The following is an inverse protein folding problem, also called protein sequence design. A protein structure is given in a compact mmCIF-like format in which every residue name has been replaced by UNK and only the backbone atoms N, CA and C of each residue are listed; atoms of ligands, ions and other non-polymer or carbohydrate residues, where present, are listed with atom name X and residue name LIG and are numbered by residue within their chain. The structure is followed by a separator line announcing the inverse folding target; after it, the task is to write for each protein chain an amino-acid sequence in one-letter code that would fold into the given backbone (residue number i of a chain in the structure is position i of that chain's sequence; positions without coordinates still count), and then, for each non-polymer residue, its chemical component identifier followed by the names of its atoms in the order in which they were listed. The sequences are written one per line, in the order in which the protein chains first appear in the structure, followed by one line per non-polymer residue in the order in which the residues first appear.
data_IF_630849338565
#
_entry.id   IF_630849338565
#
_cell.length_a   1.000
_cell.length_b   1.000
_cell.length_c   1.000
_cell.angle_alpha   90.00
_cell.angle_beta   90.00
_cell.angle_gamma   90.00
#
_symmetry.space_group_name_H-M   'P 1'
#
loop_
_entity.id
_entity.type
_entity.pdbx_description
1 polymer ?
#
# COMPACT_ATOMS: atom_id res chain seq x y z
N UNK A 1 -16.66 13.30 36.19
CA UNK A 1 -15.73 12.22 37.27
C UNK A 1 -15.91 10.89 36.65
N UNK A 2 -17.66 10.31 36.73
CA UNK A 2 -17.91 8.90 36.87
C UNK A 2 -17.68 8.78 35.46
N UNK A 3 -17.56 9.61 33.90
CA UNK A 3 -17.94 8.74 32.49
C UNK A 3 -15.75 8.48 32.36
N UNK A 4 -15.10 8.59 33.09
CA UNK A 4 -13.77 7.89 32.92
C UNK A 4 -13.88 6.64 33.08
N UNK A 5 -14.60 6.02 34.14
CA UNK A 5 -14.94 4.50 34.95
C UNK A 5 -15.55 3.78 33.47
N UNK A 6 -15.98 4.31 32.46
CA UNK A 6 -16.95 3.42 31.19
C UNK A 6 -16.20 3.59 30.09
N UNK A 7 -15.00 4.16 29.82
CA UNK A 7 -14.36 4.87 28.98
C UNK A 7 -13.57 3.40 28.35
N UNK A 8 -13.76 3.32 26.89
CA UNK A 8 -12.68 2.03 26.71
C UNK A 8 -11.33 2.19 26.90
N UNK A 9 -10.35 1.61 27.88
CA UNK A 9 -9.23 1.48 28.49
C UNK A 9 -8.37 1.49 27.62
N UNK A 10 -8.44 0.43 26.53
CA UNK A 10 -7.77 0.16 24.97
C UNK A 10 -8.09 0.97 24.04
N UNK A 11 -7.53 0.86 22.76
CA UNK A 11 -7.43 1.34 21.75
C UNK A 11 -6.86 0.16 20.58
N UNK A 12 -7.39 0.27 19.79
CA UNK A 12 -6.64 -0.77 18.35
C UNK A 12 -7.22 -0.37 17.10
N UNK A 13 -6.01 -0.53 16.28
CA UNK A 13 -5.55 -0.62 15.27
C UNK A 13 -5.58 -1.70 14.73
N UNK A 14 -5.80 -2.20 13.28
CA UNK A 14 -5.57 -3.51 12.07
C UNK A 14 -5.35 -4.07 11.13
N UNK A 15 -4.58 -4.49 10.74
CA UNK A 15 -3.10 -4.48 10.45
C UNK A 15 -2.17 -4.62 11.12
N UNK A 16 -2.48 -5.09 12.55
CA UNK A 16 -1.56 -5.43 13.74
C UNK A 16 -1.05 -6.42 14.22
N UNK A 17 -1.12 -7.35 13.54
CA UNK A 17 -0.71 -8.88 13.64
C UNK A 17 -0.86 -9.59 15.05
N UNK A 18 -2.16 -9.31 15.57
CA UNK A 18 -3.23 -10.04 16.54
C UNK A 18 -3.92 -11.68 15.42
N UNK A 19 -4.10 -11.56 13.71
CA UNK A 19 -5.02 -11.93 13.28
C UNK A 19 -5.86 -11.02 13.65
N UNK A 20 -6.65 -10.19 13.26
CA UNK A 20 -7.87 -9.32 13.63
C UNK A 20 -8.80 -9.65 12.44
N UNK A 21 -8.58 -10.35 11.73
CA UNK A 21 -9.04 -10.57 10.64
C UNK A 21 -9.63 -9.47 9.38
N UNK A 22 -8.94 -8.16 9.74
CA UNK A 22 -9.65 -7.18 8.92
C UNK A 22 -8.42 -7.02 8.16
N UNK A 23 -8.52 -6.77 6.63
CA UNK A 23 -7.82 -6.37 6.02
C UNK A 23 -8.39 -5.88 4.45
N UNK A 24 -7.63 -4.97 3.80
CA UNK A 24 -8.24 -4.49 2.78
C UNK A 24 -6.95 -4.04 1.73
N UNK A 25 -6.82 -4.44 0.45
CA UNK A 25 -5.57 -3.71 -0.24
C UNK A 25 -6.28 -2.42 -0.95
N UNK A 26 -7.03 -1.66 -0.33
CA UNK A 26 -7.40 -0.21 -0.69
C UNK A 26 -6.01 0.31 0.43
N UNK A 27 -5.43 0.00 1.54
CA UNK A 27 -4.46 0.69 2.18
C UNK A 27 -3.50 0.70 1.36
N UNK A 28 -2.83 -0.11 0.67
CA UNK A 28 -1.59 -0.16 -0.39
C UNK A 28 -2.06 0.92 -1.55
N UNK A 29 -3.49 0.71 -1.72
CA UNK A 29 -4.12 1.39 -3.26
C UNK A 29 -3.91 2.89 -3.00
N UNK A 30 -4.62 3.31 -1.64
CA UNK A 30 -4.67 4.84 -1.46
C UNK A 30 -3.19 5.73 -1.33
N UNK A 31 -2.47 4.88 -0.64
CA UNK A 31 -1.01 4.85 -0.94
C UNK A 31 -0.33 5.21 -2.40
N UNK A 32 -0.57 4.38 -3.06
CA UNK A 32 -0.01 4.45 -4.36
C UNK A 32 -0.69 5.51 -5.15
N UNK A 33 -1.89 6.10 -4.69
CA UNK A 33 -2.76 7.06 -5.57
C UNK A 33 -2.12 8.12 -5.25
N UNK A 34 -1.80 8.54 -3.85
CA UNK A 34 -1.00 9.49 -3.27
C UNK A 34 0.07 9.79 -3.38
N UNK A 35 1.08 8.66 -4.25
CA UNK A 35 2.35 9.21 -4.93
C UNK A 35 2.60 9.30 -5.98
N UNK A 36 1.22 9.08 -6.88
CA UNK A 36 0.65 9.23 -8.37
C UNK A 36 0.42 10.90 -8.40
N UNK A 37 -0.71 11.48 -7.10
CA UNK A 37 -0.30 12.19 -7.22
C UNK A 37 0.18 13.82 -6.45
N UNK A 38 1.15 13.19 -5.44
CA UNK A 38 2.62 13.72 -5.44
C UNK A 38 3.19 14.25 -6.93
N UNK A 39 3.67 13.16 -7.60
CA UNK A 39 4.52 13.30 -8.66
C UNK A 39 3.97 14.00 -9.86
N UNK A 40 2.84 14.00 -9.98
CA UNK A 40 1.75 15.39 -11.04
C UNK A 40 1.82 16.71 -10.04
N UNK A 41 1.81 16.27 -8.69
CA UNK A 41 1.84 18.14 -8.58
C UNK A 41 3.14 18.49 -8.51
N UNK A 42 4.39 17.64 -8.06
CA UNK A 42 5.78 18.22 -8.23
C UNK A 42 5.84 18.32 -9.80
N UNK A 43 5.56 17.89 -10.84
CA UNK A 43 6.13 17.97 -11.87
C UNK A 43 5.57 19.53 -12.69
N UNK A 44 4.27 19.86 -12.03
CA UNK A 44 3.45 21.20 -12.21
C UNK A 44 3.69 22.27 -11.29
N UNK A 45 4.97 22.06 -10.29
CA UNK A 45 4.98 23.53 -9.71
C UNK A 45 6.54 23.64 -10.37
N UNK A 46 7.06 24.73 -9.95
CA UNK A 46 8.06 25.87 -10.20
C UNK A 46 8.90 25.85 -9.29
N UNK A 47 8.14 26.24 -7.61
CA UNK A 47 8.73 25.95 -6.97
C UNK A 47 9.29 24.76 -6.02
N UNK A 48 10.66 24.91 -5.91
CA UNK A 48 12.13 24.55 -5.39
C UNK A 48 11.39 23.54 -3.82
N UNK A 49 10.83 24.24 -3.12
CA UNK A 49 10.02 24.02 -1.69
C UNK A 49 9.55 23.60 -1.72
N UNK A 50 8.75 23.72 -2.91
CA UNK A 50 7.59 22.83 -2.76
C UNK A 50 7.70 21.14 -3.28
N UNK A 51 8.72 21.07 -4.37
CA UNK A 51 9.68 20.05 -4.97
C UNK A 51 9.93 19.11 -3.70
N UNK A 52 11.01 19.86 -2.86
CA UNK A 52 11.77 19.02 -1.99
C UNK A 52 10.99 18.10 -0.98
N UNK A 53 9.57 19.05 -0.23
CA UNK A 53 8.52 18.60 0.53
C UNK A 53 7.50 17.33 -0.11
N UNK A 54 7.43 17.69 -1.80
CA UNK A 54 7.05 16.54 -2.17
C UNK A 54 8.06 15.36 -2.93
N UNK A 55 8.85 15.34 -2.46
CA UNK A 55 9.90 13.97 -2.96
C UNK A 55 9.86 13.74 -1.30
N UNK A 56 10.01 14.36 -0.05
CA UNK A 56 9.93 13.99 0.91
C UNK A 56 8.60 12.95 1.61
N UNK A 57 7.62 13.48 0.79
CA UNK A 57 6.23 12.83 1.27
C UNK A 57 6.05 11.77 0.21
N UNK A 58 6.25 11.81 -0.96
CA UNK A 58 6.27 10.70 -2.35
C UNK A 58 7.19 9.34 -1.22
N UNK A 59 8.44 9.25 -0.89
CA UNK A 59 9.30 8.45 -0.12
C UNK A 59 8.52 8.09 1.07
N UNK A 60 7.86 8.16 1.98
CA UNK A 60 6.98 8.02 2.82
C UNK A 60 5.73 6.92 2.79
N UNK A 61 5.13 7.53 1.61
CA UNK A 61 3.78 7.14 0.96
C UNK A 61 4.17 6.13 0.00
N UNK A 62 5.43 5.89 -0.58
CA UNK A 62 5.94 4.64 -1.38
C UNK A 62 6.53 3.71 -0.35
N UNK A 63 6.65 4.00 0.90
CA UNK A 63 7.01 3.04 1.73
C UNK A 63 6.09 2.41 2.06
N UNK A 64 4.86 3.40 3.06
CA UNK A 64 3.88 2.68 3.03
C UNK A 64 2.76 1.46 2.27
N UNK A 65 2.67 2.00 0.91
CA UNK A 65 2.53 0.95 -0.39
C UNK A 65 3.12 -0.65 0.21
N UNK A 66 4.74 -0.34 0.29
CA UNK A 66 5.77 -1.29 0.56
C UNK A 66 4.89 -2.16 1.85
N UNK A 67 4.80 -1.42 3.29
CA UNK A 67 4.08 -2.13 4.06
C UNK A 67 2.89 -2.88 4.27
N UNK A 68 1.69 -1.87 3.64
CA UNK A 68 0.78 -2.35 3.46
C UNK A 68 0.56 -4.40 2.41
N UNK A 69 1.71 -4.08 1.34
CA UNK A 69 1.63 -4.95 0.53
C UNK A 69 2.42 -5.97 1.40
N UNK A 70 3.04 -5.99 2.14
CA UNK A 70 3.83 -7.20 2.88
C UNK A 70 2.77 -7.64 3.61
N UNK A 71 2.16 -6.90 4.76
CA UNK A 71 0.91 -7.50 5.57
C UNK A 71 0.45 -8.13 4.69
N UNK A 72 -0.65 -7.80 3.60
CA UNK A 72 -0.81 -8.90 2.83
C UNK A 72 -0.44 -10.16 2.00
N UNK A 73 0.77 -9.88 2.10
CA UNK A 73 1.66 -11.06 1.16
C UNK A 73 1.66 -12.18 2.72
N UNK A 74 2.30 -11.68 3.70
CA UNK A 74 2.72 -12.75 5.17
C UNK A 74 1.15 -12.79 6.14
N UNK A 75 0.47 -11.80 6.11
CA UNK A 75 -0.50 -11.53 7.21
C UNK A 75 -1.96 -12.28 6.48
N UNK A 76 -2.25 -11.93 5.04
CA UNK A 76 -3.61 -12.15 5.00
C UNK A 76 -3.41 -13.74 4.00
N UNK A 77 -2.52 -13.75 3.30
CA UNK A 77 -2.54 -14.73 1.93
C UNK A 77 -1.92 -16.24 3.04
N UNK A 78 -2.20 -17.44 2.67
CA UNK A 78 -1.81 -18.79 2.64
C UNK A 78 -1.91 -19.32 1.51
N UNK A 79 -1.14 -20.69 2.26
CA UNK A 79 -0.72 -21.51 1.08
C UNK A 79 -1.68 -22.19 0.10
N UNK A 80 -2.65 -22.05 0.46
CA UNK A 80 -3.55 -22.83 -0.16
C UNK A 80 -4.27 -21.75 -1.84
N UNK A 81 -3.77 -20.45 -1.01
CA UNK A 81 -4.06 -19.11 -1.96
C UNK A 81 -2.98 -18.85 -3.37
N UNK A 82 -1.83 -20.02 -2.96
CA UNK A 82 -0.32 -19.76 -3.13
C UNK A 82 -0.55 -20.61 -4.65
N UNK A 83 -0.67 -22.21 -3.61
CA UNK A 83 -1.26 -22.93 -4.70
C UNK A 83 -2.24 -22.62 -5.97
N UNK A 84 -3.37 -21.98 -5.59
CA UNK A 84 -4.36 -21.21 -6.58
C UNK A 84 -3.99 -20.49 -7.22
N UNK A 85 -3.14 -19.67 -6.90
CA UNK A 85 -2.83 -18.40 -7.58
C UNK A 85 -1.16 -18.35 -7.48
N UNK A 86 -0.41 -19.10 -8.32
CA UNK A 86 0.93 -19.53 -8.40
C UNK A 86 1.98 -18.18 -8.56
N UNK A 87 1.41 -17.27 -9.37
CA UNK A 87 1.97 -16.29 -9.95
C UNK A 87 2.05 -15.13 -8.80
N UNK A 88 1.12 -14.93 -7.74
CA UNK A 88 0.92 -14.25 -6.52
C UNK A 88 2.41 -13.37 -5.67
N UNK A 89 3.62 -14.52 -5.74
CA UNK A 89 4.60 -14.13 -4.80
C UNK A 89 5.50 -13.72 -5.82
N UNK A 90 5.28 -14.08 -7.20
CA UNK A 90 6.04 -12.75 -8.34
C UNK A 90 5.35 -11.79 -8.07
N UNK A 91 4.07 -11.44 -8.35
CA UNK A 91 3.38 -10.31 -8.41
C UNK A 91 3.41 -9.10 -7.17
N UNK A 92 3.59 -9.93 -5.60
CA UNK A 92 3.62 -8.76 -4.40
C UNK A 92 5.15 -8.46 -4.59
N UNK A 93 6.15 -9.07 -5.21
CA UNK A 93 7.67 -9.05 -5.43
C UNK A 93 7.97 -7.89 -6.57
N UNK A 94 7.20 -8.10 -7.71
CA UNK A 94 7.38 -7.20 -8.78
C UNK A 94 6.59 -5.47 -8.11
N UNK A 95 5.36 -5.25 -7.60
CA UNK A 95 4.73 -4.86 -7.04
C UNK A 95 5.66 -3.58 -5.90
N UNK A 96 5.79 -5.07 -4.85
CA UNK A 96 7.05 -3.97 -3.88
C UNK A 96 8.06 -3.24 -4.55
N UNK A 97 8.90 -3.99 -5.89
CA UNK A 97 10.06 -3.38 -6.56
C UNK A 97 9.74 -1.94 -7.19
N UNK A 98 8.11 -1.90 -7.74
CA UNK A 98 7.73 -0.48 -8.34
C UNK A 98 7.26 -0.04 -7.48
N UNK A 99 6.89 0.37 -5.78
CA UNK A 99 7.26 1.14 -4.93
C UNK A 99 8.29 1.59 -4.16
N UNK A 100 9.52 0.73 -4.80
CA UNK A 100 10.92 0.44 -4.06
C UNK A 100 11.69 2.05 -4.86
N UNK A 101 13.12 2.12 -4.58
CA UNK A 101 14.10 2.87 -5.07
C UNK A 101 14.09 3.00 -6.56
N UNK A 102 14.00 2.03 -7.49
CA UNK A 102 13.95 1.68 -8.89
C UNK A 102 12.28 2.26 -9.43
N UNK A 103 11.73 2.37 -8.61
CA UNK A 103 10.24 3.07 -8.66
C UNK A 103 9.79 3.90 -8.74
N UNK A 104 8.73 4.14 -8.07
CA UNK A 104 7.97 5.35 -7.80
C UNK A 104 8.54 5.85 -7.01
N UNK A 105 9.57 5.50 -5.79
CA UNK A 105 10.56 6.12 -4.30
C UNK A 105 11.23 6.87 -5.21
N UNK A 106 12.10 6.14 -6.16
CA UNK A 106 13.36 7.14 -6.90
C UNK A 106 13.12 7.71 -8.10
N UNK A 107 11.97 7.80 -8.63
CA UNK A 107 11.56 8.10 -9.86
C UNK A 107 10.27 8.84 -10.18
N UNK A 108 10.17 10.02 -10.45
CA UNK A 108 8.77 10.85 -11.03
C UNK A 108 8.05 11.29 -11.77
N UNK A 109 8.17 9.96 -12.25
CA UNK A 109 7.25 9.16 -13.79
C UNK A 109 5.76 9.09 -13.36
N UNK A 110 4.55 9.58 -13.77
CA UNK A 110 3.33 8.84 -13.88
C UNK A 110 2.99 7.68 -14.36
N UNK A 111 3.72 7.44 -15.43
CA UNK A 111 3.51 5.99 -15.92
C UNK A 111 3.70 4.68 -15.08
N UNK A 112 5.04 5.34 -13.98
CA UNK A 112 5.53 4.29 -13.37
C UNK A 112 4.52 3.73 -12.21
N UNK A 113 4.04 5.03 -11.91
CA UNK A 113 2.80 5.39 -10.85
C UNK A 113 2.01 4.71 -11.47
N UNK A 114 0.93 4.58 -12.52
CA UNK A 114 0.60 3.83 -12.80
C UNK A 114 0.37 2.34 -12.94
N UNK A 115 1.23 2.25 -13.52
CA UNK A 115 1.89 0.46 -13.20
C UNK A 115 2.01 -0.14 -11.98
N UNK A 116 2.65 -0.12 -10.84
CA UNK A 116 2.14 -0.08 -9.48
C UNK A 116 1.09 0.18 -8.93
N UNK A 117 -0.38 1.28 -9.45
CA UNK A 117 -1.47 0.90 -9.54
C UNK A 117 -2.04 -0.52 -10.21
N UNK A 118 -1.61 -0.64 -11.66
CA UNK A 118 -2.13 -2.11 -12.21
C UNK A 118 -2.24 -3.37 -11.66
N UNK A 119 -0.66 -3.18 -10.64
CA UNK A 119 0.00 -4.53 -10.03
C UNK A 119 -0.66 -4.43 -8.74
N UNK A 120 -1.13 -3.34 -8.01
CA UNK A 120 -1.68 -3.40 -6.91
C UNK A 120 -3.57 -3.85 -7.35
N UNK A 121 -4.02 -3.37 -8.26
CA UNK A 121 -5.38 -3.39 -9.02
C UNK A 121 -5.39 -5.31 -8.86
N UNK A 122 -4.56 -5.96 -9.35
CA UNK A 122 -4.54 -7.48 -9.73
C UNK A 122 -4.39 -7.99 -8.35
N UNK A 123 -3.59 -7.71 -7.47
CA UNK A 123 -3.70 -8.10 -5.98
C UNK A 123 -5.07 -7.81 -5.62
N UNK A 124 -5.93 -7.46 -5.53
CA UNK A 124 -7.04 -6.56 -5.26
C UNK A 124 -7.73 -7.88 -5.94
N UNK A 125 -8.23 -7.98 -7.10
CA UNK A 125 -8.44 -8.71 -7.91
C UNK A 125 -8.74 -10.17 -6.90
N UNK A 126 -7.35 -10.43 -7.48
CA UNK A 126 -7.17 -12.04 -6.39
C UNK A 126 -7.60 -12.41 -4.96
N UNK A 127 -7.46 -10.89 -4.04
CA UNK A 127 -7.90 -10.84 -2.36
C UNK A 127 -9.16 -10.82 -2.65
N UNK A 128 -10.17 -10.31 -3.56
CA UNK A 128 -11.55 -10.35 -3.43
C UNK A 128 -12.22 -11.11 -3.96
N UNK A 129 -10.90 -12.43 -4.99
CA UNK A 129 -11.62 -13.73 -5.06
C UNK A 129 -11.64 -14.78 -4.21
N UNK A 130 -10.43 -14.48 -2.65
CA UNK A 130 -10.34 -15.03 -2.01
C UNK A 130 -11.85 -15.11 -1.06
N UNK A 131 -12.25 -14.04 -1.03
CA UNK A 131 -13.44 -13.94 0.31
C UNK A 131 -14.67 -14.19 -0.35
N UNK A 132 -14.78 -14.67 -1.56
CA UNK A 132 -15.91 -15.19 -2.41
C UNK A 132 -16.12 -16.93 -2.16
N UNK A 133 -15.28 -17.46 -1.70
CA UNK A 133 -14.74 -18.71 -1.02
C UNK A 133 -14.67 -19.06 -0.22
#
# INVERSE_FOLDING_TARGET
MLSRLLAPKTTVHAHCDLPCGVYDPAQARIEAESVKAIITKASASDDHDFKTRAILIKEQRSNLVKEHLWVLWTDYFKPPHFEKYPQLHSLFNEATKLAGATGTKGVGDVAVADELLAKIDEIAGIFWETKKA
#
